data_IF_597943820398
#
_entry.id   IF_597943820398
#
_cell.length_a   1.000
_cell.length_b   1.000
_cell.length_c   1.000
_cell.angle_alpha   90.00
_cell.angle_beta   90.00
_cell.angle_gamma   90.00
#
_symmetry.space_group_name_H-M   'P 1'
#
loop_
_entity.id
_entity.type
_entity.pdbx_description
1 polymer ?
#
# COMPACT_ATOMS: atom_id res chain seq x y z
N UNK A 1 -9.34 -24.55 -0.26
CA UNK A 1 -10.21 -23.51 -1.11
C UNK A 1 -11.29 -22.81 0.57
N UNK A 2 -10.83 -22.10 0.86
CA UNK A 2 -10.90 -21.21 1.95
C UNK A 2 -11.86 -20.43 1.02
N UNK A 3 -13.13 -20.38 1.06
CA UNK A 3 -14.13 -19.33 0.49
C UNK A 3 -13.90 -18.27 0.47
N UNK A 4 -14.07 -17.32 -0.16
CA UNK A 4 -13.61 -15.97 0.18
C UNK A 4 -14.43 -15.03 1.03
N UNK A 5 -14.74 -14.57 1.93
CA UNK A 5 -15.39 -13.89 2.66
C UNK A 5 -16.05 -13.13 1.69
N UNK A 6 -17.21 -12.39 2.15
CA UNK A 6 -18.01 -11.59 1.14
C UNK A 6 -17.80 -10.21 0.85
N UNK A 7 -16.42 -10.02 0.60
CA UNK A 7 -15.23 -8.49 0.19
C UNK A 7 -15.43 -8.38 -1.07
N UNK A 8 -15.09 -7.55 -1.84
CA UNK A 8 -15.07 -6.73 -2.35
C UNK A 8 -13.94 -6.67 -3.23
N UNK A 9 -13.53 -8.01 -3.86
CA UNK A 9 -11.93 -8.16 -4.91
C UNK A 9 -12.55 -8.00 -6.20
N UNK A 10 -11.26 -7.45 -7.07
CA UNK A 10 -11.53 -7.47 -8.07
C UNK A 10 -10.96 -8.97 -8.81
N UNK A 11 -11.64 -9.75 -10.07
CA UNK A 11 -11.48 -10.79 -10.81
C UNK A 11 -9.56 -11.05 -10.68
N UNK A 12 -8.78 -9.69 -10.63
CA UNK A 12 -7.32 -9.64 -10.85
C UNK A 12 -6.87 -10.32 -9.75
N UNK A 13 -7.43 -9.56 -8.64
CA UNK A 13 -7.39 -10.24 -7.01
C UNK A 13 -7.74 -11.79 -7.08
N UNK A 14 -8.56 -12.56 -7.54
CA UNK A 14 -8.84 -14.00 -7.37
C UNK A 14 -8.01 -14.89 -7.91
N UNK A 15 -7.71 -14.15 -9.58
CA UNK A 15 -6.58 -15.17 -10.51
C UNK A 15 -5.32 -15.10 -9.88
N UNK A 16 -4.51 -13.73 -9.52
CA UNK A 16 -3.76 -13.74 -8.60
C UNK A 16 -4.03 -14.74 -7.42
N UNK A 17 -4.86 -14.72 -6.38
CA UNK A 17 -4.44 -15.32 -5.54
C UNK A 17 -4.52 -17.00 -5.65
N UNK A 18 -5.70 -17.41 -6.79
CA UNK A 18 -5.69 -18.89 -7.18
C UNK A 18 -3.89 -19.33 -7.83
N UNK A 19 -3.46 -18.16 -8.04
CA UNK A 19 -2.29 -18.83 -8.90
C UNK A 19 -1.02 -18.87 -7.48
N UNK A 20 -0.90 -17.89 -6.87
CA UNK A 20 0.41 -17.28 -6.15
C UNK A 20 0.71 -18.27 -5.38
N UNK A 21 1.48 -18.72 -4.73
CA UNK A 21 2.25 -19.63 -4.24
C UNK A 21 3.23 -18.66 -2.70
N UNK A 22 2.13 -18.81 -2.08
CA UNK A 22 2.87 -18.09 -0.86
C UNK A 22 4.19 -17.92 -0.34
N UNK A 23 4.71 -19.31 -0.23
CA UNK A 23 6.45 -19.49 -0.07
C UNK A 23 6.95 -19.13 -1.04
N UNK A 24 7.27 -19.33 -2.35
CA UNK A 24 7.82 -18.39 -3.53
C UNK A 24 7.50 -16.89 -3.46
N UNK A 25 6.44 -16.71 -3.49
CA UNK A 25 6.50 -15.34 -3.10
C UNK A 25 7.27 -14.44 -2.04
N UNK A 26 7.55 -15.04 -1.49
CA UNK A 26 7.96 -14.63 0.21
C UNK A 26 9.77 -14.44 -0.29
N UNK A 27 9.85 -15.88 -1.19
CA UNK A 27 11.05 -16.71 -1.20
C UNK A 27 11.92 -15.64 -2.59
N UNK A 28 10.82 -15.13 -3.53
CA UNK A 28 11.44 -14.24 -4.69
C UNK A 28 11.83 -13.12 -3.65
N UNK A 29 11.05 -12.49 -2.80
CA UNK A 29 11.56 -11.25 -2.41
C UNK A 29 12.73 -11.60 -1.68
N UNK A 30 13.00 -12.48 -0.61
CA UNK A 30 14.66 -13.02 0.04
C UNK A 30 15.48 -13.01 -0.95
N UNK A 31 15.31 -13.59 -2.19
CA UNK A 31 16.47 -13.75 -3.06
C UNK A 31 16.51 -12.66 -4.05
N UNK A 32 15.69 -11.93 -4.25
CA UNK A 32 15.92 -10.19 -4.93
C UNK A 32 17.05 -9.45 -3.71
N UNK A 33 16.84 -9.58 -2.41
CA UNK A 33 17.01 -8.84 -1.04
C UNK A 33 18.57 -9.63 -1.29
N UNK A 34 18.83 -10.75 -1.25
CA UNK A 34 20.20 -11.35 -1.34
C UNK A 34 21.16 -11.22 -2.17
N UNK A 35 20.90 -10.67 -3.73
CA UNK A 35 21.30 -10.15 -5.11
C UNK A 35 21.53 -8.43 -5.47
N UNK A 36 21.43 -8.01 -3.90
CA UNK A 36 21.70 -6.86 -3.52
C UNK A 36 20.34 -5.63 -4.56
N UNK A 37 19.52 -6.05 -4.95
CA UNK A 37 18.52 -5.25 -5.59
C UNK A 37 17.30 -4.86 -4.82
N UNK A 38 17.18 -3.44 -5.08
CA UNK A 38 16.69 -2.82 -4.12
C UNK A 38 15.07 -2.92 -4.10
N UNK A 39 15.00 -3.49 -3.24
CA UNK A 39 13.52 -4.39 -2.63
C UNK A 39 12.66 -3.33 -1.43
N UNK A 40 13.31 -2.46 -0.98
CA UNK A 40 12.68 -1.28 -0.35
C UNK A 40 13.09 0.20 -0.94
N UNK A 41 12.74 0.28 -2.09
CA UNK A 41 12.57 1.35 -2.70
C UNK A 41 11.33 2.48 -2.26
N UNK A 42 10.58 1.64 -1.41
CA UNK A 42 9.20 2.35 -0.87
C UNK A 42 9.48 2.59 0.42
N UNK A 43 10.41 2.34 1.22
CA UNK A 43 10.78 2.36 2.47
C UNK A 43 12.01 3.53 2.45
N UNK A 44 12.97 3.48 1.41
CA UNK A 44 13.72 4.53 1.11
C UNK A 44 13.33 6.02 1.01
N UNK A 45 11.88 5.74 -0.16
CA UNK A 45 11.18 6.69 -0.58
C UNK A 45 10.29 8.02 0.89
N UNK A 46 10.07 6.81 1.67
CA UNK A 46 9.70 7.25 3.18
C UNK A 46 10.73 8.13 3.96
N UNK A 47 11.45 7.43 4.15
CA UNK A 47 12.56 8.45 5.13
C UNK A 47 13.24 9.53 4.10
N UNK A 48 13.74 9.50 2.93
CA UNK A 48 13.62 10.90 2.11
C UNK A 48 12.99 11.70 2.47
N UNK A 49 11.68 11.23 2.88
CA UNK A 49 10.69 12.49 2.69
C UNK A 49 10.50 12.33 4.26
N UNK A 50 11.12 12.11 5.19
CA UNK A 50 10.78 12.74 6.37
C UNK A 50 12.08 12.76 6.94
N UNK A 51 13.14 12.82 6.91
CA UNK A 51 14.93 12.62 6.82
C UNK A 51 15.06 12.59 8.52
N UNK A 52 15.34 12.23 9.23
CA UNK A 52 15.70 12.18 10.92
C UNK A 52 14.57 12.14 11.78
N UNK A 53 13.63 11.67 11.49
CA UNK A 53 12.43 11.55 12.06
C UNK A 53 11.94 10.26 12.05
N UNK A 54 11.25 9.76 13.50
CA UNK A 54 10.29 8.15 13.55
C UNK A 54 9.01 9.01 13.08
N UNK A 55 8.59 7.65 12.74
CA UNK A 55 7.24 8.31 11.88
C UNK A 55 6.29 7.07 12.43
N UNK A 56 4.71 7.18 12.65
CA UNK A 56 3.81 6.02 12.78
C UNK A 56 3.49 5.70 11.20
N UNK A 57 2.87 4.47 10.90
CA UNK A 57 2.91 4.50 9.36
C UNK A 57 1.78 3.15 9.38
N UNK A 58 1.07 3.17 8.31
CA UNK A 58 0.07 2.25 8.41
C UNK A 58 0.34 2.18 6.84
N UNK A 59 0.76 0.67 6.88
CA UNK A 59 0.80 -0.35 5.67
C UNK A 59 -0.50 -0.57 4.67
N UNK A 60 -1.55 -0.53 3.87
CA UNK A 60 -2.47 -0.76 3.58
C UNK A 60 -2.22 -0.99 2.09
N UNK A 61 -2.84 -2.89 2.80
CA UNK A 61 -2.60 -3.96 1.52
C UNK A 61 -1.22 -4.40 1.87
N UNK A 62 -0.56 -5.13 2.81
CA UNK A 62 0.68 -4.76 3.24
C UNK A 62 1.26 -6.54 2.86
N UNK A 63 0.26 -7.52 2.12
CA UNK A 63 0.18 -8.51 2.49
C UNK A 63 1.40 -9.20 3.38
N UNK A 64 2.73 -10.23 3.01
CA UNK A 64 3.26 -10.59 3.92
C UNK A 64 3.97 -9.71 4.58
N UNK A 65 3.77 -8.49 4.73
CA UNK A 65 4.67 -7.31 5.58
C UNK A 65 5.65 -6.65 5.40
N UNK A 66 5.99 -6.31 3.80
CA UNK A 66 7.72 -6.36 3.48
C UNK A 66 7.73 -4.75 3.82
N UNK A 67 6.76 -3.73 3.62
CA UNK A 67 7.10 -2.45 4.13
C UNK A 67 7.29 -2.31 5.61
N UNK A 68 6.07 -3.09 6.20
CA UNK A 68 5.84 -2.47 7.59
C UNK A 68 7.19 -3.11 8.25
N UNK A 69 7.20 -4.41 7.98
CA UNK A 69 9.15 -5.03 8.67
C UNK A 69 9.99 -4.31 8.76
N UNK A 70 10.19 -3.26 7.33
CA UNK A 70 11.65 -2.84 7.10
C UNK A 70 11.48 -1.44 7.70
N UNK A 71 10.17 -0.68 7.80
CA UNK A 71 10.10 0.58 8.61
C UNK A 71 9.89 0.39 10.23
N UNK A 72 10.08 -0.61 10.58
CA UNK A 72 10.01 -0.92 12.06
C UNK A 72 11.40 -1.38 12.03
N UNK A 73 12.13 -2.09 11.46
CA UNK A 73 13.58 -2.31 11.20
C UNK A 73 14.37 -1.25 11.40
N UNK A 74 13.87 -0.05 10.32
CA UNK A 74 14.40 0.91 10.61
C UNK A 74 14.15 1.92 11.79
N UNK A 75 13.20 1.93 12.86
CA UNK A 75 12.81 1.95 13.99
C UNK A 75 11.37 2.98 13.92
N UNK A 76 10.73 2.98 12.93
CA UNK A 76 9.69 3.46 12.92
C UNK A 76 8.57 2.85 13.46
N UNK A 77 7.42 3.59 13.72
CA UNK A 77 6.00 2.51 14.06
C UNK A 77 5.76 2.21 12.88
N UNK A 78 5.11 0.77 12.74
CA UNK A 78 4.60 0.51 11.72
C UNK A 78 3.08 -0.43 11.75
N UNK A 79 1.95 -0.30 11.33
CA UNK A 79 0.90 -1.21 11.67
C UNK A 79 0.57 -1.92 10.06
N UNK A 80 0.41 -2.94 9.68
CA UNK A 80 0.17 -3.36 8.54
C UNK A 80 -1.33 -3.98 8.49
N UNK A 81 -2.39 -3.89 7.63
CA UNK A 81 -3.49 -4.11 7.12
C UNK A 81 -3.60 -4.90 5.76
N UNK A 82 -3.97 -6.26 5.56
CA UNK A 82 -4.56 -6.89 4.64
C UNK A 82 -5.93 -7.41 4.54
N UNK A 83 -6.47 -8.04 3.47
CA UNK A 83 -7.94 -8.59 3.37
C UNK A 83 -7.14 -9.97 3.67
N UNK A 84 -6.49 -10.73 2.98
CA UNK A 84 -5.61 -12.14 3.01
C UNK A 84 -5.31 -12.75 4.57
N UNK A 85 -6.25 -13.17 5.26
CA UNK A 85 -5.55 -14.03 6.56
C UNK A 85 -3.93 -14.57 6.45
N UNK A 86 -3.81 -15.50 5.14
CA UNK A 86 -2.84 -16.17 4.91
C UNK A 86 -1.63 -15.22 5.30
N UNK A 87 -1.95 -14.31 4.24
CA UNK A 87 -0.91 -13.60 4.10
C UNK A 87 -0.36 -12.30 5.95
N UNK A 88 -1.42 -12.29 6.21
CA UNK A 88 -1.37 -12.01 7.76
C UNK A 88 -0.61 -13.33 8.48
N UNK A 89 -1.02 -14.10 8.42
CA UNK A 89 -0.69 -15.23 9.53
C UNK A 89 0.74 -15.08 8.90
N UNK A 90 0.94 -15.03 8.17
CA UNK A 90 3.06 -14.74 7.86
C UNK A 90 3.46 -13.62 8.40
N UNK A 91 3.06 -12.70 7.81
CA UNK A 91 3.70 -11.29 8.12
C UNK A 91 3.63 -11.53 10.03
N UNK A 92 2.57 -11.84 10.22
CA UNK A 92 2.58 -12.48 12.08
C UNK A 92 3.72 -12.99 12.24
N UNK A 93 4.25 -14.17 11.67
CA UNK A 93 5.10 -14.88 12.14
C UNK A 93 6.40 -14.33 11.57
N UNK A 94 6.68 -13.77 11.04
CA UNK A 94 8.25 -13.05 10.50
C UNK A 94 8.41 -12.19 11.21
N UNK A 95 7.45 -10.94 11.64
CA UNK A 95 7.67 -10.35 12.81
C UNK A 95 6.23 -10.20 13.78
N UNK A 96 6.69 -10.81 14.95
CA UNK A 96 5.63 -11.07 15.92
C UNK A 96 4.93 -9.85 16.56
N UNK A 97 5.73 -8.61 16.65
CA UNK A 97 5.95 -7.57 17.36
C UNK A 97 5.08 -6.43 16.98
N UNK A 98 5.05 -6.42 15.46
CA UNK A 98 3.88 -5.57 14.62
C UNK A 98 2.86 -6.18 14.47
N UNK A 99 2.03 -4.87 15.05
CA UNK A 99 0.56 -5.34 14.91
C UNK A 99 0.10 -5.48 13.87
N UNK A 100 -0.57 -6.46 13.53
CA UNK A 100 -1.55 -7.24 12.14
C UNK A 100 -2.73 -7.39 12.24
N UNK A 101 -3.45 -6.80 10.85
CA UNK A 101 -4.80 -6.84 10.92
C UNK A 101 -5.59 -7.24 9.92
N UNK A 102 -6.64 -8.62 9.58
CA UNK A 102 -7.40 -8.69 8.57
C UNK A 102 -8.50 -7.85 8.42
N UNK A 103 -8.27 -7.17 7.61
CA UNK A 103 -9.66 -5.84 7.21
C UNK A 103 -9.88 -5.82 5.82
N UNK A 104 -11.03 -5.11 5.24
CA UNK A 104 -11.65 -4.53 4.00
C UNK A 104 -11.19 -2.90 4.28
N UNK A 105 -10.10 -2.41 3.49
CA UNK A 105 -9.47 -1.26 3.34
C UNK A 105 -11.19 -0.27 3.41
N UNK A 106 -11.87 -0.47 2.93
CA UNK A 106 -13.17 0.43 2.20
C UNK A 106 -14.05 0.21 4.07
N UNK A 107 -13.73 -0.20 4.59
CA UNK A 107 -14.56 -0.11 6.00
C UNK A 107 -13.67 0.08 7.21
N UNK A 108 -12.53 0.00 6.88
CA UNK A 108 -11.29 -0.06 8.22
C UNK A 108 -11.59 0.88 9.43
N UNK A 109 -11.73 0.11 10.14
CA UNK A 109 -11.69 0.81 11.51
C UNK A 109 -10.92 0.63 12.53
N UNK A 110 -9.33 1.56 12.44
CA UNK A 110 -8.65 1.14 13.47
C UNK A 110 -8.73 2.73 14.79
N UNK A 111 -8.72 2.01 15.95
CA UNK A 111 -8.90 2.56 16.77
C UNK A 111 -7.14 3.90 16.87
N UNK A 112 -6.82 4.36 16.05
CA UNK A 112 -5.16 4.72 15.77
C UNK A 112 -5.01 5.68 14.88
N UNK A 113 -4.46 6.36 14.31
CA UNK A 113 -3.92 7.28 13.40
C UNK A 113 -2.77 7.50 12.96
N UNK A 114 -2.11 7.31 11.82
CA UNK A 114 -0.50 7.47 11.51
C UNK A 114 -0.51 8.59 10.62
N UNK A 115 0.73 8.86 10.83
CA UNK A 115 1.72 10.33 10.33
C UNK A 115 1.42 9.78 8.92
N UNK A 116 1.87 8.56 8.25
CA UNK A 116 1.79 8.27 7.16
C UNK A 116 0.85 7.04 6.94
N UNK A 117 0.32 6.92 5.97
CA UNK A 117 -0.29 5.58 5.21
C UNK A 117 -0.10 5.17 4.03
N UNK A 118 0.28 4.18 3.08
CA UNK A 118 0.98 4.10 2.12
C UNK A 118 0.18 2.58 1.72
N UNK A 119 -0.26 2.67 0.37
CA UNK A 119 -0.43 1.97 -0.29
C UNK A 119 0.62 1.50 -1.45
N UNK A 120 1.19 0.64 -1.40
CA UNK A 120 2.73 -0.14 -1.74
C UNK A 120 2.44 -1.60 -3.15
N UNK A 121 1.49 -1.74 -2.84
CA UNK A 121 0.74 -3.13 -3.65
C UNK A 121 -0.08 -3.15 -4.90
N UNK A 122 0.60 -2.09 -5.60
CA UNK A 122 -1.02 -1.78 -6.85
C UNK A 122 -2.20 -2.05 -6.21
N UNK A 123 -2.84 -1.67 -5.10
CA UNK A 123 -3.84 -1.77 -4.32
C UNK A 123 -5.41 -1.55 -5.21
N UNK A 124 -5.05 -0.13 -6.29
CA UNK A 124 -5.60 0.32 -6.59
C UNK A 124 -6.80 -0.55 -7.72
N UNK A 125 -5.88 -1.45 -8.29
CA UNK A 125 -5.87 -2.34 -9.30
C UNK A 125 -6.50 -3.77 -8.62
N UNK A 126 -6.67 -4.09 -7.52
CA UNK A 126 -6.97 -5.19 -6.90
C UNK A 126 -8.17 -5.36 -6.62
N UNK A 127 -8.47 -4.01 -5.84
CA UNK A 127 -9.98 -3.61 -5.41
C UNK A 127 -11.14 -3.87 -6.43
N UNK A 128 -12.40 -3.90 -5.86
CA UNK A 128 -13.48 -3.97 -6.71
C UNK A 128 -13.65 -2.55 -8.08
N UNK A 129 -14.22 -2.42 -8.93
CA UNK A 129 -14.50 -1.52 -9.80
C UNK A 129 -15.27 -0.79 -9.10
N UNK A 130 -14.84 0.59 -8.88
CA UNK A 130 -15.64 1.47 -8.39
C UNK A 130 -15.75 1.22 -6.70
N UNK A 131 -14.72 0.79 -6.13
CA UNK A 131 -14.46 0.51 -4.51
C UNK A 131 -13.33 1.57 -3.95
N UNK A 132 -12.73 2.21 -5.24
CA UNK A 132 -11.36 3.02 -4.94
C UNK A 132 -11.71 3.83 -4.14
N UNK A 133 -12.62 4.99 -4.57
CA UNK A 133 -13.09 6.10 -3.77
C UNK A 133 -13.54 5.71 -1.90
N UNK A 134 -14.14 4.87 -1.81
CA UNK A 134 -14.68 4.43 -0.55
C UNK A 134 -13.06 4.16 0.53
N UNK A 135 -12.20 3.31 -0.56
CA UNK A 135 -10.99 2.87 0.31
C UNK A 135 -10.44 3.82 0.54
N UNK A 136 -9.95 4.86 -0.56
CA UNK A 136 -9.18 6.09 -0.17
C UNK A 136 -9.83 7.02 0.94
N UNK A 137 -11.30 6.92 0.91
CA UNK A 137 -12.14 8.20 1.94
C UNK A 137 -11.71 7.46 3.38
N UNK A 138 -11.74 5.42 3.37
CA UNK A 138 -11.41 4.77 4.66
C UNK A 138 -10.19 5.12 5.31
N UNK A 139 -9.27 5.33 4.01
CA UNK A 139 -7.54 5.47 4.58
C UNK A 139 -7.70 7.18 5.00
N UNK A 140 -7.94 7.64 4.51
CA UNK A 140 -8.26 9.58 4.95
C UNK A 140 -8.49 9.22 6.72
N UNK A 141 -9.03 8.89 6.91
CA UNK A 141 -10.02 8.83 8.67
C UNK A 141 -8.71 8.44 9.41
N UNK A 142 -8.18 7.55 8.71
CA UNK A 142 -6.61 6.93 9.77
C UNK A 142 -5.22 7.96 9.65
N UNK A 143 -5.55 9.08 8.72
CA UNK A 143 -4.39 9.89 8.48
C UNK A 143 -4.89 11.23 9.67
N UNK A 144 -3.34 11.85 10.14
CA UNK A 144 -3.38 12.85 11.45
C UNK A 144 -3.65 13.83 10.62
N UNK A 145 -3.80 15.01 11.18
CA UNK A 145 -3.91 16.62 10.54
C UNK A 145 -2.67 16.78 10.40
N UNK A 146 -2.03 17.12 8.88
CA UNK A 146 -0.97 17.13 8.11
C UNK A 146 -0.26 16.19 7.55
N UNK A 147 -0.86 14.87 8.06
CA UNK A 147 -0.41 13.83 7.33
C UNK A 147 -0.56 13.88 6.41
N UNK A 148 0.00 12.05 5.65
CA UNK A 148 0.22 11.87 4.53
C UNK A 148 -0.49 10.56 3.92
N UNK A 149 -1.07 10.50 2.22
CA UNK A 149 -1.44 8.81 1.97
C UNK A 149 -0.28 9.05 0.69
N UNK A 150 0.45 8.21 0.88
CA UNK A 150 1.29 7.83 -0.28
C UNK A 150 0.81 6.67 -0.86
N UNK A 151 0.81 6.23 -2.41
CA UNK A 151 0.30 5.37 -3.14
C UNK A 151 1.10 5.24 -4.19
N UNK A 152 1.24 4.31 -4.40
CA UNK A 152 2.21 3.73 -6.06
C UNK A 152 1.18 2.74 -6.42
N UNK A 153 1.05 2.71 -8.11
CA UNK A 153 0.48 1.77 -8.77
C UNK A 153 0.85 1.76 -10.25
N UNK A 154 0.37 0.97 -10.56
CA UNK A 154 0.42 0.57 -12.41
C UNK A 154 -0.62 1.57 -13.33
N UNK A 155 -0.30 2.68 -14.13
CA UNK A 155 -1.08 3.23 -15.23
C UNK A 155 -1.24 2.26 -16.02
N UNK A 156 -2.21 1.22 -16.19
CA UNK A 156 -2.69 0.25 -17.15
C UNK A 156 -2.93 1.29 -18.35
N UNK A 157 -3.04 0.78 -19.54
CA UNK A 157 -4.22 1.50 -20.80
C UNK A 157 -4.79 0.30 -21.13
N UNK A 158 -6.30 0.16 -20.53
CA UNK A 158 -7.46 -0.76 -20.60
C UNK A 158 -8.64 0.00 -20.39
N UNK A 159 -9.60 -0.55 -20.93
CA UNK A 159 -11.22 0.00 -20.51
C UNK A 159 -11.99 -0.03 -19.00
N UNK A 160 -11.42 -0.62 -18.48
CA UNK A 160 -11.44 -0.41 -17.22
C UNK A 160 -10.46 -0.20 -15.75
N UNK A 161 -9.92 0.67 -16.71
CA UNK A 161 -8.04 1.28 -15.87
C UNK A 161 -8.59 2.33 -14.64
N UNK A 162 -8.30 1.85 -13.68
CA UNK A 162 -7.82 3.00 -12.87
C UNK A 162 -7.14 4.46 -12.90
N UNK A 163 -7.28 5.25 -14.01
CA UNK A 163 -6.63 6.12 -14.24
C UNK A 163 -5.56 7.17 -13.24
N UNK A 164 -4.53 7.53 -13.11
CA UNK A 164 -3.77 8.39 -12.56
C UNK A 164 -4.79 9.86 -11.96
N UNK A 165 -5.83 10.26 -13.25
CA UNK A 165 -7.00 11.81 -12.89
C UNK A 165 -8.49 11.01 -11.68
N UNK A 166 -8.53 9.87 -12.01
CA UNK A 166 -9.99 9.00 -11.18
C UNK A 166 -8.53 9.03 -9.66
N UNK A 167 -7.93 8.61 -9.45
CA UNK A 167 -6.83 8.47 -8.11
C UNK A 167 -7.29 10.06 -7.49
N UNK A 168 -6.86 11.17 -8.06
CA UNK A 168 -6.53 12.31 -7.98
C UNK A 168 -7.47 13.14 -7.59
N UNK A 169 -8.89 12.82 -8.49
CA UNK A 169 -10.22 13.34 -7.64
C UNK A 169 -10.78 12.57 -6.85
N UNK A 170 -10.55 11.12 -6.38
CA UNK A 170 -11.11 10.31 -5.18
C UNK A 170 -10.16 10.59 -3.84
N UNK A 171 -9.05 10.85 -4.20
CA UNK A 171 -8.22 11.53 -3.09
C UNK A 171 -8.60 13.01 -2.78
N UNK A 172 -9.01 13.63 -4.11
CA UNK A 172 -9.47 15.72 -3.60
C UNK A 172 -10.77 15.38 -2.77
N UNK A 173 -11.74 14.20 -3.12
CA UNK A 173 -12.99 14.27 -2.66
C UNK A 173 -12.88 13.46 -1.42
N UNK A 174 -11.89 12.74 -1.22
CA UNK A 174 -11.38 12.29 1.00
C UNK A 174 -10.75 13.36 1.65
N UNK A 175 -10.82 14.72 1.14
CA UNK A 175 -10.20 15.53 1.77
C UNK A 175 -8.75 15.57 1.10
N UNK A 176 -8.48 15.03 0.54
CA UNK A 176 -6.40 15.07 0.82
C UNK A 176 -5.95 15.61 -0.35
N UNK A 177 -5.04 16.66 -0.32
CA UNK A 177 -4.67 17.42 -1.41
C UNK A 177 -3.42 16.90 -1.71
N UNK A 178 -3.17 17.08 -3.40
CA UNK A 178 -1.89 16.72 -4.29
C UNK A 178 -0.58 17.32 -3.54
N UNK A 179 0.35 16.70 -3.47
CA UNK A 179 1.62 17.35 -3.41
C UNK A 179 2.46 16.96 -4.75
N UNK A 180 3.16 15.74 -4.73
CA UNK A 180 4.09 15.26 -5.76
C UNK A 180 3.41 13.92 -6.66
N UNK A 181 4.11 13.85 -7.74
CA UNK A 181 3.87 12.92 -8.03
C UNK A 181 5.24 12.03 -8.91
N UNK A 182 5.64 10.73 -9.17
CA UNK A 182 6.85 10.42 -9.87
C UNK A 182 6.85 9.23 -10.22
N UNK A 183 7.02 8.42 -11.04
CA UNK A 183 7.00 7.67 -12.03
C UNK A 183 7.39 6.22 -10.98
N UNK A 184 8.19 6.40 -10.27
CA UNK A 184 8.73 5.17 -9.14
C UNK A 184 8.92 5.43 -8.33
N UNK A 185 9.31 4.73 -7.07
CA UNK A 185 9.94 4.61 -5.76
C UNK A 185 11.39 5.59 -5.75
N UNK A 186 11.99 5.62 -6.55
CA UNK A 186 13.48 6.01 -6.24
C UNK A 186 12.92 7.54 -6.27
N UNK A 187 12.25 8.26 -6.94
CA UNK A 187 11.45 9.38 -6.57
C UNK A 187 12.30 10.45 -7.84
N UNK A 188 12.77 9.80 -8.86
CA UNK A 188 13.64 10.17 -10.39
C UNK A 188 12.23 9.25 -11.12
N UNK A 189 12.65 9.90 -12.52
CA UNK A 189 12.05 9.29 -13.68
C UNK A 189 11.01 10.67 -14.30
N UNK A 190 10.53 10.63 -15.66
CA UNK A 190 9.71 11.46 -16.08
C UNK A 190 8.35 11.04 -15.91
N UNK A 191 7.42 11.50 -15.50
CA UNK A 191 5.53 11.42 -15.60
C UNK A 191 5.06 11.28 -16.85
N UNK A 192 6.05 11.60 -18.23
CA UNK A 192 5.58 11.44 -19.51
C UNK A 192 5.76 10.22 -19.91
N UNK A 193 5.33 8.73 -20.08
CA UNK A 193 5.72 7.45 -20.63
C UNK A 193 5.76 5.97 -20.11
N UNK A 194 5.90 6.53 -18.65
CA UNK A 194 6.09 5.42 -17.69
C UNK A 194 4.17 4.85 -17.50
N UNK A 195 4.80 3.57 -17.17
CA UNK A 195 3.77 3.09 -16.78
C UNK A 195 2.87 2.58 -14.81
N UNK A 196 3.41 3.46 -14.49
CA UNK A 196 4.04 3.21 -12.76
C UNK A 196 3.75 5.03 -12.65
N UNK A 197 3.06 5.18 -11.59
CA UNK A 197 3.25 6.44 -10.69
C UNK A 197 3.03 6.25 -9.20
N UNK A 198 3.73 7.25 -8.41
CA UNK A 198 3.76 7.09 -7.07
C UNK A 198 3.44 8.46 -6.71
N UNK A 199 1.78 8.52 -6.07
CA UNK A 199 1.20 9.73 -5.43
C UNK A 199 1.36 10.09 -4.13
N UNK A 200 1.82 11.24 -4.07
CA UNK A 200 1.78 12.37 -2.56
C UNK A 200 0.81 12.85 -2.34
N UNK A 201 -0.19 12.39 -1.34
CA UNK A 201 -0.87 13.33 -0.65
C UNK A 201 -0.92 13.70 0.60
N UNK A 202 -1.31 14.94 0.97
CA UNK A 202 -1.58 15.26 2.62
C UNK A 202 -2.92 15.62 2.41
N UNK A 203 -3.26 15.54 4.13
CA UNK A 203 -4.53 15.69 5.00
C UNK A 203 -4.35 17.17 5.28
N UNK A 204 -5.55 18.03 5.31
CA UNK A 204 -5.52 19.54 6.34
C UNK A 204 -6.68 19.11 7.04
#
# INVERSE_FOLDING_TARGET
MTDAPGWQVSPRWIEWRRTVDLLKYDERFALMAERGDSIHGEADFIERLFPQRKISLLDAGCGTGRLAIEMTSRGHHAVGVDLDPDMIARARSKAPDIEWHVADLSKLALGSKSEVVVMAGNIPLFCAPGSQAAIIKSLSQHIVTDGYLITGFSLEDRGDSYLGADYQRDALAAGLTFVAEYSNWNGDGSITGDDYTVMVHQLH
#
